data_IF_321903164701
#
_entry.id   IF_321903164701
#
_cell.length_a   1.000
_cell.length_b   1.000
_cell.length_c   1.000
_cell.angle_alpha   90.00
_cell.angle_beta   90.00
_cell.angle_gamma   90.00
#
_symmetry.space_group_name_H-M   'P 1'
#
loop_
_entity.id
_entity.type
_entity.pdbx_description
1 polymer ?
#
# COMPACT_ATOMS: atom_id res chain seq x y z
N UNK A 1 -39.45 19.48 13.02
CA UNK A 1 -39.73 21.14 12.67
C UNK A 1 -39.33 22.32 13.81
N UNK A 2 -37.57 22.19 13.78
CA UNK A 2 -37.54 23.27 14.88
C UNK A 2 -36.84 24.46 14.41
N UNK A 3 -37.02 25.61 14.65
CA UNK A 3 -37.05 26.81 13.73
C UNK A 3 -35.89 27.69 14.97
N UNK A 4 -34.46 27.60 14.34
CA UNK A 4 -33.79 29.03 15.29
C UNK A 4 -33.73 30.09 14.27
N UNK A 5 -34.39 30.92 14.77
CA UNK A 5 -34.16 32.57 14.39
C UNK A 5 -33.20 33.02 15.01
N UNK A 6 -31.59 33.37 14.34
CA UNK A 6 -30.47 33.53 15.46
C UNK A 6 -30.58 35.71 14.75
N UNK A 7 -31.04 36.41 15.50
CA UNK A 7 -30.31 37.52 15.34
C UNK A 7 -28.87 38.14 15.42
N UNK A 8 -28.33 38.78 14.63
CA UNK A 8 -26.90 39.39 14.67
C UNK A 8 -27.09 40.67 14.39
N UNK A 9 -26.43 41.73 14.73
CA UNK A 9 -26.82 43.26 14.68
C UNK A 9 -25.58 44.06 13.51
N UNK A 10 -26.55 44.93 13.24
CA UNK A 10 -25.69 45.89 12.48
C UNK A 10 -24.54 46.38 13.16
N UNK A 11 -23.51 46.68 12.51
CA UNK A 11 -22.24 47.79 13.23
C UNK A 11 -21.91 48.06 11.70
N UNK A 12 -22.39 49.52 11.78
CA UNK A 12 -21.72 50.44 10.70
C UNK A 12 -20.34 50.74 11.54
N UNK A 13 -19.48 50.85 11.04
CA UNK A 13 -18.25 51.17 11.11
C UNK A 13 -17.98 52.03 10.00
N UNK A 14 -17.52 53.67 10.28
CA UNK A 14 -17.17 54.76 8.98
C UNK A 14 -15.77 54.47 8.41
N UNK A 15 -15.48 54.93 7.41
CA UNK A 15 -14.13 54.97 6.71
C UNK A 15 -13.10 55.85 7.47
N UNK A 16 -11.73 55.84 7.46
CA UNK A 16 -10.65 56.90 6.88
C UNK A 16 -9.48 55.91 6.27
N UNK A 17 -9.21 57.24 5.11
CA UNK A 17 -8.86 56.47 4.15
C UNK A 17 -7.06 56.60 4.43
N UNK A 18 -6.17 55.65 3.73
CA UNK A 18 -4.67 55.64 3.71
C UNK A 18 -4.42 54.90 2.27
N UNK A 19 -4.24 55.23 0.95
CA UNK A 19 -3.74 54.80 -0.02
C UNK A 19 -2.46 54.53 0.27
N UNK A 20 -2.09 53.50 0.47
CA UNK A 20 -0.42 53.20 0.48
C UNK A 20 -0.10 52.58 -0.33
N UNK A 21 0.22 52.69 -1.78
CA UNK A 21 0.72 51.47 -3.13
C UNK A 21 2.21 51.07 -2.45
N UNK A 22 2.22 49.91 -2.11
CA UNK A 22 2.66 49.21 -1.89
C UNK A 22 2.56 48.14 -2.90
N UNK A 23 3.42 47.34 -3.92
CA UNK A 23 3.03 46.41 -4.72
C UNK A 23 3.23 45.31 -4.22
N UNK A 24 2.47 44.54 -3.36
CA UNK A 24 1.85 43.69 -2.24
C UNK A 24 1.70 42.93 -3.89
N UNK A 25 3.19 41.61 -4.11
CA UNK A 25 2.90 40.93 -4.83
C UNK A 25 1.56 39.76 -3.79
N UNK A 26 0.52 39.62 -4.36
CA UNK A 26 -0.51 38.88 -3.57
C UNK A 26 0.10 37.55 -4.25
N UNK A 27 0.07 36.69 -2.99
CA UNK A 27 0.25 35.55 -2.91
C UNK A 27 -1.03 34.57 -3.97
N UNK A 28 -0.28 33.48 -4.34
CA UNK A 28 -1.13 32.60 -5.54
C UNK A 28 -2.15 32.18 -4.84
N UNK A 29 -3.18 32.64 -5.47
CA UNK A 29 -4.38 32.21 -4.91
C UNK A 29 -4.44 30.25 -5.26
N UNK A 30 -3.99 30.02 -4.19
CA UNK A 30 -3.91 28.41 -4.24
C UNK A 30 -5.92 27.85 -4.62
N UNK A 31 -6.45 26.95 -4.93
CA UNK A 31 -7.30 26.77 -4.79
C UNK A 31 -7.92 25.70 -4.11
N UNK A 32 -8.17 26.34 -2.92
CA UNK A 32 -7.76 24.78 -1.84
C UNK A 32 -9.04 23.71 -1.75
N UNK A 33 -10.22 24.65 -2.71
CA UNK A 33 -11.54 23.51 -2.49
C UNK A 33 -11.32 22.51 -3.57
N UNK A 34 -10.41 22.52 -4.70
CA UNK A 34 -10.07 21.24 -5.72
C UNK A 34 -9.41 20.59 -5.01
N UNK A 35 -8.15 21.02 -4.49
CA UNK A 35 -7.11 20.08 -4.06
C UNK A 35 -7.30 18.91 -2.81
N UNK A 36 -8.83 19.51 -1.97
CA UNK A 36 -9.40 18.51 -1.01
C UNK A 36 -10.34 17.63 -1.55
N UNK A 37 -10.63 17.84 -2.89
CA UNK A 37 -11.61 17.12 -3.80
C UNK A 37 -10.86 15.90 -4.25
N UNK A 38 -9.62 16.33 -4.80
CA UNK A 38 -8.85 15.15 -5.22
C UNK A 38 -8.40 14.40 -3.89
N UNK A 39 -7.54 15.00 -3.20
CA UNK A 39 -6.81 13.90 -1.81
C UNK A 39 -8.04 13.27 -1.15
N UNK A 40 -9.38 13.50 -1.24
CA UNK A 40 -10.37 12.67 -0.90
C UNK A 40 -10.72 11.57 -2.15
N UNK A 41 -10.95 11.55 -2.97
CA UNK A 41 -10.55 10.51 -4.42
C UNK A 41 -9.86 9.60 -3.92
N UNK A 42 -8.32 10.26 -3.74
CA UNK A 42 -7.47 9.41 -3.93
C UNK A 42 -7.14 8.39 -2.42
N UNK A 43 -7.32 9.18 -1.52
CA UNK A 43 -7.79 8.57 -0.04
C UNK A 43 -8.94 7.24 -0.14
N UNK A 44 -9.95 7.27 -0.78
CA UNK A 44 -10.66 6.17 -1.16
C UNK A 44 -10.42 5.48 -1.58
N UNK A 45 -9.65 5.36 -2.74
CA UNK A 45 -8.86 4.25 -3.67
C UNK A 45 -7.82 3.36 -2.81
N UNK A 46 -7.08 3.67 -1.80
CA UNK A 46 -6.53 3.54 -0.66
C UNK A 46 -7.05 2.35 0.44
N UNK A 47 -8.01 2.75 0.31
CA UNK A 47 -9.17 2.10 2.03
C UNK A 47 -9.93 0.92 0.90
N UNK A 48 -9.86 0.91 -0.79
CA UNK A 48 -10.49 -0.01 -1.23
C UNK A 48 -9.39 -0.85 -1.77
N UNK A 49 -8.40 -1.04 -1.73
CA UNK A 49 -6.95 -1.78 -1.83
C UNK A 49 -6.83 -3.21 -0.41
N UNK A 50 -7.42 -4.11 -0.49
CA UNK A 50 -7.08 -5.77 0.03
C UNK A 50 -5.53 -5.86 0.37
N UNK A 51 -5.18 -5.55 1.50
CA UNK A 51 -3.98 -5.68 1.99
C UNK A 51 -3.17 -7.27 1.80
N UNK A 52 -2.67 -7.48 0.94
CA UNK A 52 -2.04 -8.85 0.76
C UNK A 52 -0.25 -8.63 0.83
N UNK A 53 -0.02 -9.97 2.37
CA UNK A 53 1.54 -9.62 2.00
C UNK A 53 1.58 -11.38 2.68
N UNK A 54 2.80 -11.70 2.93
CA UNK A 54 3.44 -12.89 3.21
C UNK A 54 4.32 -13.18 4.47
N UNK A 55 3.83 -13.85 5.35
CA UNK A 55 4.17 -14.60 6.09
C UNK A 55 5.81 -14.98 6.36
N UNK A 56 6.39 -15.27 7.11
CA UNK A 56 7.63 -16.17 7.98
C UNK A 56 8.47 -15.94 6.35
N UNK A 57 9.00 -14.71 6.17
CA UNK A 57 9.87 -14.51 5.00
C UNK A 57 11.59 -14.61 5.50
N UNK A 58 11.83 -14.75 6.60
CA UNK A 58 12.81 -14.75 7.33
C UNK A 58 13.10 -16.48 7.81
N UNK A 59 13.92 -17.00 7.09
CA UNK A 59 14.82 -18.71 7.09
C UNK A 59 16.39 -19.01 7.76
N UNK A 60 16.42 -20.19 7.05
CA UNK A 60 17.79 -20.52 7.16
C UNK A 60 18.06 -21.60 6.19
N UNK A 61 19.28 -21.09 5.20
CA UNK A 61 20.04 -21.94 4.36
C UNK A 61 19.96 -23.46 4.96
N UNK A 62 19.42 -24.10 3.98
CA UNK A 62 19.70 -25.91 4.47
C UNK A 62 18.33 -26.29 5.11
N UNK A 63 17.47 -25.33 5.71
CA UNK A 63 15.81 -25.60 6.30
C UNK A 63 14.79 -25.11 5.30
N UNK A 64 13.72 -26.64 5.97
CA UNK A 64 12.99 -26.13 5.04
C UNK A 64 12.07 -25.05 5.71
N UNK A 65 11.38 -23.96 4.36
CA UNK A 65 10.36 -23.19 5.05
C UNK A 65 9.14 -23.31 4.23
N UNK A 66 7.96 -22.65 5.17
CA UNK A 66 6.97 -22.14 4.04
C UNK A 66 6.49 -20.85 4.36
N UNK A 67 6.48 -19.87 3.55
CA UNK A 67 6.12 -18.72 3.52
C UNK A 67 4.08 -18.81 2.81
N UNK A 68 3.51 -18.16 3.46
CA UNK A 68 1.74 -18.36 2.90
C UNK A 68 1.63 -16.67 2.71
N UNK A 69 1.01 -16.87 1.80
CA UNK A 69 0.36 -15.05 1.49
C UNK A 69 -1.15 -15.53 2.61
N UNK A 70 -0.67 -14.20 2.85
CA UNK A 70 -2.28 -13.48 3.68
C UNK A 70 -3.26 -11.95 3.09
N UNK A 71 -4.28 -12.45 3.67
CA UNK A 71 -4.85 -11.32 3.04
C UNK A 71 -5.55 -10.27 4.00
N UNK A 72 -6.01 -9.25 4.55
CA UNK A 72 -6.67 -8.29 5.22
C UNK A 72 -8.08 -8.31 5.17
N UNK A 73 -8.50 -10.20 5.05
CA UNK A 73 -9.40 -10.56 4.61
C UNK A 73 -10.64 -11.30 5.74
N UNK A 74 -11.51 -11.08 6.64
CA UNK A 74 -11.90 -11.45 7.75
C UNK A 74 -12.22 -13.09 7.62
N UNK A 75 -12.74 -13.50 6.72
CA UNK A 75 -13.13 -14.65 6.12
C UNK A 75 -11.69 -15.59 5.07
N UNK A 76 -12.20 -15.69 4.29
CA UNK A 76 -11.59 -16.74 2.91
C UNK A 76 -11.72 -15.73 1.71
N UNK A 77 -10.18 -15.06 0.93
CA UNK A 77 -9.86 -14.32 -0.31
C UNK A 77 -9.52 -15.40 -1.28
N UNK A 78 -9.45 -15.32 -2.26
CA UNK A 78 -9.53 -15.94 -3.39
C UNK A 78 -9.04 -15.08 -4.03
N UNK A 79 -8.06 -15.39 -5.37
CA UNK A 79 -7.46 -15.12 -6.39
C UNK A 79 -6.96 -16.00 -7.46
N UNK A 80 -6.56 -15.70 -8.45
CA UNK A 80 -5.96 -17.19 -9.75
C UNK A 80 -5.01 -17.37 -9.05
N UNK A 81 -3.92 -18.39 -9.65
CA UNK A 81 -2.66 -18.67 -9.19
C UNK A 81 -1.59 -17.20 -9.13
N UNK A 82 -0.84 -16.23 -8.24
CA UNK A 82 0.37 -15.73 -8.21
C UNK A 82 1.12 -16.19 -9.44
N UNK A 83 1.88 -14.72 -9.74
CA UNK A 83 3.06 -15.05 -10.73
C UNK A 83 3.95 -14.11 -10.39
N UNK A 84 5.56 -14.36 -10.52
CA UNK A 84 6.55 -14.08 -10.32
C UNK A 84 6.40 -12.50 -11.53
N UNK A 85 6.58 -11.45 -11.39
CA UNK A 85 6.58 -10.44 -12.26
C UNK A 85 8.02 -9.60 -11.98
N UNK A 86 8.66 -9.52 -11.39
CA UNK A 86 10.06 -9.26 -11.14
C UNK A 86 10.41 -9.97 -9.98
N UNK A 87 12.30 -10.12 -9.72
CA UNK A 87 12.78 -10.21 -8.81
C UNK A 87 12.96 -12.08 -9.43
N UNK A 88 13.69 -12.85 -7.93
CA UNK A 88 13.70 -13.63 -7.89
C UNK A 88 13.79 -14.63 -6.70
N UNK A 89 13.16 -15.82 -6.37
CA UNK A 89 13.19 -16.66 -5.14
C UNK A 89 14.61 -16.52 -4.67
N UNK A 90 14.88 -16.93 -3.47
CA UNK A 90 15.88 -17.65 -3.16
C UNK A 90 16.02 -19.02 -3.88
N UNK A 91 17.31 -19.63 -4.49
CA UNK A 91 17.44 -20.86 -4.41
C UNK A 91 17.36 -21.72 -3.75
N UNK A 92 16.71 -22.99 -4.11
CA UNK A 92 15.89 -24.09 -3.98
C UNK A 92 14.26 -23.62 -3.09
N UNK A 93 13.34 -22.63 -3.28
CA UNK A 93 11.98 -22.37 -2.91
C UNK A 93 11.78 -22.02 -4.04
N UNK A 94 10.38 -22.48 -3.97
CA UNK A 94 9.31 -22.64 -5.47
C UNK A 94 7.65 -22.34 -5.10
N UNK A 95 7.43 -21.73 -6.23
CA UNK A 95 5.58 -21.22 -5.84
C UNK A 95 5.10 -22.07 -5.56
N UNK A 96 3.76 -22.86 -4.71
CA UNK A 96 2.75 -23.67 -5.16
C UNK A 96 1.84 -23.02 -4.39
N UNK A 97 0.85 -22.31 -5.49
CA UNK A 97 -0.05 -21.65 -5.46
C UNK A 97 0.23 -20.49 -4.72
N UNK A 98 -0.90 -20.36 -3.40
CA UNK A 98 -0.21 -19.29 -2.65
C UNK A 98 0.69 -19.61 -1.64
N UNK A 99 1.86 -20.34 -1.61
CA UNK A 99 2.63 -20.34 -0.61
C UNK A 99 4.07 -20.48 -1.62
N UNK A 100 4.63 -19.99 -0.79
CA UNK A 100 6.81 -20.11 -0.94
C UNK A 100 6.74 -21.17 -0.55
N UNK A 101 7.29 -22.31 -0.89
CA UNK A 101 7.90 -23.64 -0.09
C UNK A 101 8.98 -24.01 -0.60
N UNK A 102 10.02 -24.29 0.09
CA UNK A 102 11.23 -25.36 -0.07
C UNK A 102 12.41 -25.44 0.61
N UNK A 103 13.44 -25.66 0.32
CA UNK A 103 14.65 -24.97 1.28
C UNK A 103 15.70 -24.28 0.75
N UNK A 104 15.91 -22.89 1.05
CA UNK A 104 16.58 -22.22 0.32
C UNK A 104 17.77 -22.67 0.69
N UNK A 105 18.86 -22.63 -0.33
CA UNK A 105 20.09 -23.07 -0.57
C UNK A 105 21.31 -21.78 -0.25
N UNK A 106 20.56 -20.39 -0.26
CA UNK A 106 21.73 -19.42 -0.34
C UNK A 106 21.31 -18.59 0.49
N UNK A 107 22.33 -18.19 1.70
CA UNK A 107 21.94 -16.82 2.64
C UNK A 107 21.63 -15.61 1.95
N UNK A 108 21.57 -14.75 2.18
CA UNK A 108 21.42 -13.68 1.48
C UNK A 108 19.84 -12.75 1.50
N UNK A 109 19.53 -11.30 1.35
CA UNK A 109 18.49 -10.75 1.34
C UNK A 109 17.55 -10.80 -0.30
N UNK A 110 16.62 -11.45 -0.46
CA UNK A 110 16.02 -11.69 -1.78
C UNK A 110 15.10 -10.64 -1.87
N UNK A 111 14.67 -10.05 -2.72
CA UNK A 111 13.24 -9.03 -3.18
C UNK A 111 12.91 -9.96 -4.25
N UNK A 112 11.06 -10.16 -4.09
CA UNK A 112 10.55 -10.88 -5.53
C UNK A 112 8.91 -10.12 -5.68
N UNK A 113 8.55 -9.66 -6.39
CA UNK A 113 7.20 -9.11 -6.79
C UNK A 113 6.56 -10.02 -7.59
N UNK A 114 5.82 -10.26 -6.72
CA UNK A 114 4.27 -11.39 -6.91
C UNK A 114 3.06 -10.60 -7.18
N UNK A 115 2.59 -10.71 -8.49
CA UNK A 115 1.08 -10.25 -9.21
C UNK A 115 0.08 -11.32 -8.82
N UNK A 116 -1.24 -10.65 -7.68
CA UNK A 116 -1.97 -11.46 -7.94
C UNK A 116 -3.42 -11.07 -8.48
N UNK A 117 -4.23 -11.55 -9.40
CA UNK A 117 -4.89 -11.19 -9.92
C UNK A 117 -6.76 -12.19 -9.64
N UNK A 118 -7.59 -11.08 -10.11
CA UNK A 118 -9.21 -11.59 -10.18
C UNK A 118 -9.18 -11.81 -8.35
N UNK A 119 -8.76 -10.76 -7.63
CA UNK A 119 -8.61 -11.05 -6.40
C UNK A 119 -10.13 -10.72 -6.05
N UNK A 120 -10.63 -11.64 -4.61
CA UNK A 120 -11.93 -11.63 -4.57
C UNK A 120 -11.71 -11.65 -2.57
N UNK A 121 -12.63 -10.90 -2.24
CA UNK A 121 -12.96 -11.35 -0.65
C UNK A 121 -14.39 -10.56 -0.08
N UNK A 122 -14.98 -11.73 0.39
CA UNK A 122 -16.52 -11.49 0.76
C UNK A 122 -17.34 -10.86 -0.20
N UNK A 123 -17.01 -11.92 -1.91
CA UNK A 123 -17.87 -11.38 -2.83
C UNK A 123 -17.36 -10.18 -3.38
N UNK A 124 -16.55 -9.70 -2.80
CA UNK A 124 -16.50 -8.12 -3.79
C UNK A 124 -14.85 -8.53 -4.39
N UNK A 125 -15.02 -7.92 -5.56
CA UNK A 125 -13.92 -7.92 -6.08
C UNK A 125 -12.64 -6.69 -6.02
N UNK A 126 -11.60 -7.00 -6.06
CA UNK A 126 -10.66 -6.07 -5.91
C UNK A 126 -9.90 -6.22 -7.28
N UNK A 127 -8.86 -4.87 -7.40
CA UNK A 127 -8.15 -4.73 -8.54
C UNK A 127 -6.72 -6.05 -8.58
N UNK A 128 -6.28 -5.78 -9.44
CA UNK A 128 -5.23 -6.71 -9.34
C UNK A 128 -4.08 -6.10 -8.64
N UNK A 129 -3.07 -6.78 -7.71
CA UNK A 129 -2.27 -6.36 -7.01
C UNK A 129 -0.71 -6.80 -6.95
N UNK A 130 0.34 -5.70 -7.01
CA UNK A 130 1.33 -6.36 -6.87
C UNK A 130 2.10 -6.24 -5.67
N UNK A 131 2.79 -7.21 -5.02
CA UNK A 131 2.92 -7.67 -3.79
C UNK A 131 4.76 -7.22 -3.79
N UNK A 132 5.16 -6.55 -3.25
CA UNK A 132 6.82 -7.08 -2.68
C UNK A 132 7.21 -7.86 -1.52
N UNK A 133 7.94 -8.66 -1.84
CA UNK A 133 8.08 -10.00 -0.82
C UNK A 133 9.58 -9.83 -0.49
N UNK A 134 10.14 -9.50 1.03
CA UNK A 134 11.59 -9.22 1.24
C UNK A 134 12.02 -10.75 1.78
N UNK A 135 12.49 -12.04 1.57
CA UNK A 135 13.20 -12.95 1.75
C UNK A 135 14.37 -12.58 3.38
N UNK A 136 14.69 -12.74 4.33
CA UNK A 136 16.22 -13.37 4.91
C UNK A 136 16.40 -14.13 5.16
N UNK A 137 17.32 -14.88 4.65
CA UNK A 137 18.30 -15.77 4.66
C UNK A 137 19.24 -15.96 5.10
N UNK A 138 19.56 -16.80 6.35
CA UNK A 138 20.92 -16.53 7.24
C UNK A 138 21.33 -17.97 7.21
N UNK A 139 22.97 -17.88 7.25
CA UNK A 139 23.69 -19.13 7.56
C UNK A 139 24.72 -18.87 6.91
N UNK A 140 25.46 -20.06 6.72
CA UNK A 140 26.37 -19.99 5.65
C UNK A 140 26.37 -20.87 4.34
N UNK A 141 26.66 -19.91 3.57
CA UNK A 141 26.67 -20.21 2.02
C UNK A 141 27.42 -21.78 1.99
N UNK A 142 26.95 -22.92 1.62
CA UNK A 142 27.69 -24.27 1.42
C UNK A 142 28.34 -24.21 0.15
N UNK A 143 30.26 -24.50 0.91
CA UNK A 143 30.87 -23.77 -0.22
C UNK A 143 30.93 -24.75 -1.23
N UNK A 144 30.72 -24.27 -2.33
CA UNK A 144 30.87 -24.97 -3.72
C UNK A 144 32.61 -25.70 -3.60
N UNK A 145 32.28 -26.89 -3.10
CA UNK A 145 33.70 -27.64 -3.81
C UNK A 145 33.80 -28.05 -5.20
N UNK A 146 34.54 -27.24 -5.72
CA UNK A 146 34.99 -27.56 -7.28
C UNK A 146 35.71 -28.89 -7.70
#
# INVERSE_FOLDING_TARGET
MIKFKSLFPVIFCAAISAFIISCAVAPPQVNDQKDQADLRRERLKQIQQLKIWYNNTSGKAGFHMVSQARADCPVTWNSNDPSIVDGYLPPGLTMDKFNIVGTPQQPGNWLVKIRFTSITCQGRSYPDQDVDVFFNIQGDAPRALE
#
